data_IF_871779473079
#
_entry.id   IF_871779473079
#
_cell.length_a   1.000
_cell.length_b   1.000
_cell.length_c   1.000
_cell.angle_alpha   90.00
_cell.angle_beta   90.00
_cell.angle_gamma   90.00
#
_symmetry.space_group_name_H-M   'P 1'
#
loop_
_entity.id
_entity.type
_entity.pdbx_description
1 polymer ?
#
# COMPACT_ATOMS: atom_id res chain seq x y z
N UNK A 1 18.67 -12.92 -28.89
CA UNK A 1 18.18 -11.70 -27.93
C UNK A 1 16.95 -11.59 -27.37
N UNK A 2 16.70 -11.43 -26.28
CA UNK A 2 15.67 -11.38 -25.49
C UNK A 2 14.56 -10.76 -25.94
N UNK A 3 13.38 -10.49 -25.89
CA UNK A 3 12.35 -9.28 -25.91
C UNK A 3 11.48 -9.59 -24.65
N UNK A 4 11.03 -8.23 -23.84
CA UNK A 4 9.99 -8.64 -23.38
C UNK A 4 8.85 -7.51 -24.31
N UNK A 5 7.75 -8.06 -23.49
CA UNK A 5 6.47 -7.50 -24.11
C UNK A 5 5.36 -7.77 -22.55
N UNK A 6 4.88 -6.53 -22.90
CA UNK A 6 4.51 -6.38 -21.93
C UNK A 6 2.53 -5.42 -22.22
N UNK A 7 1.68 -4.99 -21.10
CA UNK A 7 0.62 -4.61 -21.37
C UNK A 7 0.54 -3.01 -21.43
N UNK A 8 1.44 -3.03 -19.80
CA UNK A 8 1.48 -1.77 -19.11
C UNK A 8 3.53 -1.77 -18.76
N UNK A 9 3.69 -0.77 -17.99
CA UNK A 9 5.87 -0.45 -18.09
C UNK A 9 5.69 -1.71 -17.38
N UNK A 10 7.18 -1.87 -17.72
CA UNK A 10 7.85 -3.34 -17.17
C UNK A 10 8.42 -2.87 -15.60
N UNK A 11 7.83 -3.36 -14.48
CA UNK A 11 7.94 -2.76 -13.20
C UNK A 11 8.30 -4.20 -12.80
N UNK A 12 9.97 -4.74 -12.92
CA UNK A 12 10.17 -5.93 -12.49
C UNK A 12 10.85 -5.73 -10.98
N UNK A 13 11.11 -7.34 -10.37
CA UNK A 13 11.68 -7.23 -8.85
C UNK A 13 13.01 -6.31 -8.74
N UNK A 14 13.38 -6.43 -9.60
CA UNK A 14 15.13 -5.45 -9.34
C UNK A 14 14.68 -3.79 -9.16
N UNK A 15 13.33 -3.30 -10.04
CA UNK A 15 13.21 -1.84 -10.01
C UNK A 15 12.37 -1.62 -8.27
N UNK A 16 11.78 -2.82 -7.58
CA UNK A 16 11.77 -2.93 -6.61
C UNK A 16 12.89 -2.89 -5.74
N UNK A 17 13.96 -3.45 -5.85
CA UNK A 17 15.20 -3.95 -5.05
C UNK A 17 15.62 -2.69 -4.95
N UNK A 18 15.45 -1.86 -5.94
CA UNK A 18 16.71 -0.29 -6.25
C UNK A 18 16.04 0.30 -5.18
N UNK A 19 14.15 0.58 -5.43
CA UNK A 19 13.33 1.67 -4.53
C UNK A 19 13.40 1.42 -3.41
N UNK A 20 13.55 -0.06 -2.87
CA UNK A 20 14.03 -0.48 -1.16
C UNK A 20 14.99 0.26 -0.60
N UNK A 21 16.61 0.08 -1.75
CA UNK A 21 17.58 0.33 -1.13
C UNK A 21 18.01 1.99 -1.42
N UNK A 22 16.93 2.88 -2.49
CA UNK A 22 16.55 4.00 -2.22
C UNK A 22 16.06 4.64 -1.26
N UNK A 23 14.94 4.37 -0.73
CA UNK A 23 14.44 4.67 0.77
C UNK A 23 15.35 4.45 2.15
N UNK A 24 15.83 3.43 1.78
CA UNK A 24 16.80 2.80 2.79
C UNK A 24 18.17 3.93 2.97
N UNK A 25 18.23 4.50 2.20
CA UNK A 25 19.25 5.33 2.32
C UNK A 25 18.90 6.89 2.62
N UNK A 26 18.17 7.06 2.53
CA UNK A 26 17.45 8.20 3.88
C UNK A 26 17.64 8.09 5.33
N UNK A 27 17.22 9.52 5.79
CA UNK A 27 17.99 9.27 7.26
C UNK A 27 16.16 8.53 7.89
N UNK A 28 16.80 8.25 8.97
CA UNK A 28 15.98 7.12 9.62
C UNK A 28 14.87 5.89 8.68
N UNK A 29 15.68 5.88 7.69
CA UNK A 29 15.16 4.50 7.03
C UNK A 29 15.81 3.19 6.81
N UNK A 30 15.45 2.27 7.33
CA UNK A 30 15.88 1.29 6.95
C UNK A 30 15.58 -0.19 6.05
N UNK A 31 16.13 -0.89 5.37
CA UNK A 31 15.61 -2.29 4.81
C UNK A 31 15.58 -2.95 5.36
N UNK A 32 14.69 -3.99 5.40
CA UNK A 32 14.25 -5.20 6.27
C UNK A 32 13.74 -6.62 5.21
N UNK A 33 14.05 -7.52 5.52
CA UNK A 33 13.73 -8.46 4.84
C UNK A 33 12.68 -9.38 5.44
N UNK A 34 11.47 -9.23 5.85
CA UNK A 34 10.35 -9.56 6.72
C UNK A 34 10.23 -11.12 5.99
N UNK A 35 10.70 -11.91 4.76
CA UNK A 35 10.36 -13.11 4.61
C UNK A 35 10.90 -13.48 3.17
N UNK A 36 10.23 -14.72 2.96
CA UNK A 36 10.68 -14.68 1.55
C UNK A 36 8.87 -15.42 0.62
N UNK A 37 8.89 -15.20 -0.78
CA UNK A 37 7.59 -16.20 -1.28
C UNK A 37 8.13 -17.19 -1.40
N UNK A 38 7.06 -17.88 -2.28
CA UNK A 38 7.25 -19.68 -2.29
C UNK A 38 8.22 -19.97 -3.26
N UNK A 39 9.00 -19.46 -4.56
CA UNK A 39 10.10 -19.69 -4.89
C UNK A 39 11.32 -19.54 -3.82
N UNK A 40 11.32 -18.36 -3.03
CA UNK A 40 12.33 -17.96 -2.20
C UNK A 40 12.90 -16.44 -2.38
N UNK A 41 12.19 -15.52 -3.67
CA UNK A 41 12.48 -14.07 -3.28
C UNK A 41 12.27 -13.63 -2.32
N UNK A 42 13.36 -12.61 -2.05
CA UNK A 42 12.84 -11.93 -0.71
C UNK A 42 11.93 -11.15 -0.83
N UNK A 43 11.47 -11.05 0.33
CA UNK A 43 10.35 -9.63 0.41
C UNK A 43 11.04 -8.96 1.19
N UNK A 44 10.91 -7.51 1.06
CA UNK A 44 11.28 -6.20 1.64
C UNK A 44 10.32 -5.59 1.92
N UNK A 45 10.58 -5.33 3.11
CA UNK A 45 10.22 -4.16 3.83
C UNK A 45 10.77 -2.70 3.94
N UNK A 46 10.17 -1.27 3.64
CA UNK A 46 11.11 -0.07 4.04
C UNK A 46 10.25 0.18 5.41
N UNK A 47 10.90 0.56 6.40
CA UNK A 47 10.95 0.92 7.69
C UNK A 47 11.28 2.34 8.33
N UNK A 48 10.76 3.21 9.00
CA UNK A 48 11.31 3.97 9.59
C UNK A 48 11.22 4.00 11.03
N UNK A 49 11.95 4.74 12.15
CA UNK A 49 12.07 4.51 12.86
C UNK A 49 10.83 4.19 14.01
N UNK A 50 10.94 3.53 14.96
CA UNK A 50 9.65 2.98 15.95
C UNK A 50 9.42 4.88 16.62
N UNK A 51 7.33 4.42 16.79
CA UNK A 51 6.98 5.71 17.14
C UNK A 51 5.75 4.31 17.49
N UNK A 52 4.78 5.23 19.04
CA UNK A 52 3.70 4.34 19.45
C UNK A 52 2.71 4.07 18.49
N UNK A 53 2.90 4.38 17.91
CA UNK A 53 1.17 4.21 16.41
C UNK A 53 2.44 3.89 15.31
N UNK A 54 1.69 2.69 14.17
CA UNK A 54 2.29 3.02 12.77
C UNK A 54 1.22 2.69 11.64
N UNK A 55 1.82 2.66 10.65
CA UNK A 55 0.72 2.28 9.27
C UNK A 55 1.45 1.82 8.41
N UNK A 56 0.83 1.02 7.51
CA UNK A 56 1.08 0.00 7.27
C UNK A 56 0.80 0.70 5.85
N UNK A 57 1.65 0.05 4.61
CA UNK A 57 1.19 0.43 3.14
C UNK A 57 1.42 -0.77 2.06
N UNK A 58 1.15 -1.85 1.41
CA UNK A 58 0.91 -3.09 1.00
C UNK A 58 0.80 -2.48 -0.75
N UNK A 59 1.62 -3.20 -1.49
CA UNK A 59 1.11 -3.58 -2.74
C UNK A 59 1.64 -4.47 -3.84
N UNK A 60 1.29 -4.44 -4.73
CA UNK A 60 1.42 -5.54 -5.96
C UNK A 60 1.30 -6.72 -5.46
N UNK A 61 -0.03 -7.30 -4.45
CA UNK A 61 -0.42 -8.26 -4.40
C UNK A 61 -0.88 -8.82 -5.75
N UNK A 62 -1.44 -8.52 -6.89
CA UNK A 62 -1.57 -9.13 -8.41
C UNK A 62 -0.49 -8.32 -9.26
N UNK A 63 0.20 -9.30 -10.10
CA UNK A 63 1.16 -9.11 -10.77
C UNK A 63 1.15 -8.33 -12.11
N UNK A 64 -0.20 -7.93 -12.93
CA UNK A 64 -0.17 -6.89 -13.43
C UNK A 64 -0.14 -5.29 -13.06
N UNK A 65 -0.72 -5.40 -11.67
CA UNK A 65 -1.08 -3.92 -11.45
C UNK A 65 -0.50 -2.60 -11.37
N UNK A 66 -0.14 -2.39 -12.80
CA UNK A 66 1.85 -1.10 -12.72
C UNK A 66 0.72 -0.12 -12.62
N UNK A 67 -0.40 0.21 -13.09
CA UNK A 67 -0.89 1.88 -12.44
C UNK A 67 -1.08 2.26 -10.86
N UNK A 68 -1.54 0.92 -10.07
CA UNK A 68 -1.15 1.02 -8.68
C UNK A 68 0.25 1.07 -8.10
N UNK A 69 1.23 0.20 -8.60
CA UNK A 69 2.19 0.57 -8.41
C UNK A 69 3.26 1.97 -8.63
N UNK A 70 2.75 2.28 -9.71
CA UNK A 70 2.77 3.88 -9.74
C UNK A 70 2.88 4.87 -8.96
N UNK A 71 1.28 4.73 -8.39
CA UNK A 71 0.14 5.32 -8.00
C UNK A 71 1.07 5.43 -6.23
N UNK A 72 1.70 3.86 -5.66
CA UNK A 72 2.05 4.07 -4.37
C UNK A 72 3.45 4.84 -4.37
N UNK A 73 4.37 4.25 -5.86
CA UNK A 73 5.62 5.09 -5.67
C UNK A 73 5.60 6.32 -5.24
N UNK A 74 4.77 7.00 -5.91
CA UNK A 74 4.47 9.02 -5.96
C UNK A 74 3.93 8.95 -4.69
N UNK A 75 2.77 8.03 -3.83
CA UNK A 75 2.65 8.24 -2.56
C UNK A 75 3.80 8.13 -1.89
N UNK A 76 4.78 7.25 -1.62
CA UNK A 76 5.73 7.01 -1.22
C UNK A 76 6.70 8.01 -0.76
N UNK A 77 7.23 8.31 -2.31
CA UNK A 77 8.14 9.55 -2.98
C UNK A 77 7.68 11.06 -1.60
N UNK A 78 6.36 11.19 -1.86
CA UNK A 78 5.68 11.94 -1.32
C UNK A 78 5.85 12.00 0.49
N UNK A 79 5.94 10.80 0.75
CA UNK A 79 5.60 10.27 2.18
C UNK A 79 6.67 10.61 3.07
N UNK A 80 8.18 9.88 2.15
CA UNK A 80 9.29 10.19 2.42
C UNK A 80 9.70 11.25 1.76
N UNK A 81 9.17 12.59 1.27
CA UNK A 81 10.00 13.77 0.93
C UNK A 81 10.61 14.97 2.19
N UNK A 82 11.70 15.35 1.93
CA UNK A 82 12.28 16.16 2.87
C UNK A 82 11.25 17.75 3.53
N UNK A 83 10.11 17.47 3.30
CA UNK A 83 9.43 18.27 3.73
C UNK A 83 8.74 18.41 4.65
N UNK A 84 8.68 19.71 5.47
CA UNK A 84 7.87 19.86 7.03
C UNK A 84 6.91 19.19 7.20
N UNK A 85 6.35 18.98 6.49
CA UNK A 85 4.93 17.72 6.35
C UNK A 85 5.24 16.14 6.77
N UNK A 86 5.97 15.79 5.68
CA UNK A 86 6.43 14.68 5.43
C UNK A 86 7.06 14.32 7.13
N UNK A 87 7.96 15.03 7.53
CA UNK A 87 8.83 14.62 8.45
C UNK A 87 8.11 14.43 10.14
N UNK A 88 7.11 15.92 9.87
CA UNK A 88 5.77 15.46 10.72
C UNK A 88 4.99 13.94 11.01
N UNK A 89 5.10 13.76 10.03
CA UNK A 89 4.45 12.63 9.83
C UNK A 89 5.30 11.23 10.26
N UNK A 90 6.44 11.41 10.08
CA UNK A 90 7.67 9.99 10.19
C UNK A 90 7.69 10.26 11.94
N UNK A 91 7.97 11.63 12.48
CA UNK A 91 7.95 11.72 13.76
C UNK A 91 6.99 11.17 14.70
N UNK A 92 5.69 11.68 14.18
CA UNK A 92 4.60 10.63 14.66
C UNK A 92 4.13 9.51 14.44
N UNK A 93 4.74 9.08 13.23
CA UNK A 93 4.24 7.66 12.98
C UNK A 93 5.01 6.42 12.53
N UNK A 94 5.29 5.33 12.86
CA UNK A 94 6.08 4.75 12.45
C UNK A 94 5.72 3.89 11.04
N UNK A 95 6.43 4.13 9.64
CA UNK A 95 5.95 3.41 8.65
C UNK A 95 6.05 2.36 8.70
N UNK A 96 5.76 1.34 8.09
CA UNK A 96 6.12 0.25 7.07
C UNK A 96 5.29 0.00 5.68
N UNK A 97 6.09 -0.26 4.78
CA UNK A 97 5.94 -0.24 3.29
C UNK A 97 6.62 -1.33 2.67
N UNK A 98 5.31 -2.17 2.28
CA UNK A 98 5.71 -3.64 1.48
C UNK A 98 5.42 -3.47 0.08
N UNK A 99 6.06 -2.62 -0.95
CA UNK A 99 5.77 -2.58 -2.44
C UNK A 99 5.41 -3.17 -3.48
N UNK A 100 6.25 -4.95 -3.01
CA UNK A 100 5.99 -5.87 -3.68
C UNK A 100 5.35 -7.22 -2.91
N UNK A 101 4.44 -7.36 -2.97
CA UNK A 101 3.66 -8.63 -1.78
C UNK A 101 4.03 -10.19 -2.91
N UNK A 102 3.71 -9.63 -3.78
CA UNK A 102 3.99 -11.28 -5.10
C UNK A 102 4.88 -11.02 -6.30
N UNK A 103 6.25 -10.81 -5.27
CA UNK A 103 7.84 -11.19 -6.63
C UNK A 103 7.94 -12.44 -7.06
N UNK A 104 7.11 -13.42 -7.23
CA UNK A 104 7.32 -14.43 -7.76
C UNK A 104 6.45 -14.47 -9.39
N UNK A 105 5.23 -13.77 -8.85
CA UNK A 105 4.05 -13.67 -9.84
C UNK A 105 4.91 -12.46 -11.07
N UNK A 106 5.52 -11.42 -10.34
CA UNK A 106 5.49 -10.45 -11.31
C UNK A 106 6.97 -11.16 -11.87
N UNK A 107 7.67 -11.67 -11.22
CA UNK A 107 9.17 -12.17 -12.38
C UNK A 107 8.54 -13.15 -13.33
N UNK A 108 7.52 -13.81 -13.64
CA UNK A 108 6.75 -14.79 -14.01
C UNK A 108 6.09 -14.57 -14.88
N UNK A 109 5.40 -13.46 -14.71
CA UNK A 109 4.22 -12.96 -15.69
C UNK A 109 2.63 -13.29 -15.41
N UNK A 110 2.67 -13.79 -14.23
CA UNK A 110 1.16 -14.01 -13.81
C UNK A 110 0.28 -12.87 -13.74
N UNK A 111 -0.95 -13.27 -13.91
CA UNK A 111 -2.32 -12.39 -13.72
C UNK A 111 -2.90 -12.23 -12.72
N UNK A 112 -2.65 -12.71 -12.01
CA UNK A 112 -3.08 -12.66 -10.46
C UNK A 112 -2.55 -13.15 -9.04
N UNK A 113 -2.74 -14.61 -9.24
CA UNK A 113 -2.26 -15.76 -8.18
C UNK A 113 -0.70 -15.45 -7.87
N UNK A 114 0.01 -15.83 -6.71
CA UNK A 114 1.44 -16.06 -6.97
C UNK A 114 1.33 -17.62 -7.29
N UNK A 115 2.94 -17.99 -7.12
CA UNK A 115 3.10 -19.46 -8.01
C UNK A 115 2.58 -20.76 -7.15
N UNK A 116 2.07 -20.28 -5.82
CA UNK A 116 0.97 -21.27 -5.13
C UNK A 116 -0.40 -21.15 -5.28
N UNK A 117 -0.85 -20.86 -6.67
CA UNK A 117 -2.16 -20.96 -7.31
C UNK A 117 -3.13 -19.60 -6.53
N UNK A 118 -2.89 -18.74 -5.41
CA UNK A 118 -3.75 -18.62 -4.40
C UNK A 118 -3.54 -16.40 -4.60
N UNK A 119 -4.73 -16.31 -4.66
CA UNK A 119 -4.83 -14.66 -5.02
C UNK A 119 -4.50 -14.41 -3.11
N UNK A 120 -3.46 -13.78 -3.34
CA UNK A 120 -3.23 -12.94 -2.09
C UNK A 120 -3.72 -12.31 -1.42
N UNK A 121 -5.16 -11.34 -2.06
CA UNK A 121 -5.68 -10.81 -1.14
C UNK A 121 -6.80 -11.74 -1.20
N UNK A 122 -6.91 -13.38 -0.98
CA UNK A 122 -7.78 -13.65 -0.54
C UNK A 122 -7.57 -14.54 0.60
N UNK A 123 -6.20 -14.20 0.81
CA UNK A 123 -5.44 -14.87 1.87
C UNK A 123 -5.22 -14.19 3.38
N UNK A 124 -5.95 -13.69 3.59
CA UNK A 124 -5.82 -12.64 4.73
C UNK A 124 -7.10 -13.06 5.54
N UNK A 125 -6.34 -13.54 6.78
CA UNK A 125 -7.35 -14.28 7.54
C UNK A 125 -6.55 -15.92 7.85
N UNK A 126 -6.68 -16.60 6.68
CA UNK A 126 -6.12 -17.84 6.82
C UNK A 126 -4.00 -18.02 6.87
N UNK A 127 -3.79 -16.76 6.15
CA UNK A 127 -2.63 -16.55 6.08
C UNK A 127 -1.72 -17.96 5.26
N UNK A 128 -1.46 -18.71 4.51
CA UNK A 128 -1.46 -19.89 4.06
C UNK A 128 -0.04 -19.64 3.18
N UNK A 129 -0.37 -18.34 2.85
CA UNK A 129 1.13 -18.20 1.65
C UNK A 129 2.23 -17.32 2.62
N UNK A 130 3.29 -17.79 2.30
CA UNK A 130 4.44 -17.23 2.44
C UNK A 130 4.41 -15.51 2.83
N UNK A 131 3.72 -14.86 1.79
CA UNK A 131 3.72 -13.95 1.27
C UNK A 131 3.06 -12.42 2.81
N UNK A 132 1.79 -13.06 2.51
CA UNK A 132 0.69 -12.67 3.48
C UNK A 132 1.18 -12.93 4.87
N UNK A 133 1.35 -14.33 5.32
CA UNK A 133 2.20 -14.41 6.72
C UNK A 133 3.49 -13.29 7.12
N UNK A 134 4.13 -13.34 5.96
CA UNK A 134 5.47 -12.31 6.21
C UNK A 134 5.23 -10.80 6.88
N UNK A 135 3.93 -10.32 6.06
CA UNK A 135 3.56 -9.21 6.87
C UNK A 135 2.84 -8.60 7.91
N UNK A 136 1.97 -10.32 7.86
CA UNK A 136 1.35 -10.27 9.46
C UNK A 136 1.97 -10.53 10.20
N UNK A 137 3.05 -11.36 10.01
CA UNK A 137 4.24 -11.28 11.11
C UNK A 137 4.97 -10.44 11.83
N UNK A 138 4.78 -9.77 10.70
CA UNK A 138 5.60 -7.70 11.05
C UNK A 138 5.15 -6.82 11.70
N UNK A 139 3.56 -7.27 11.60
CA UNK A 139 2.34 -6.30 12.22
C UNK A 139 2.53 -6.80 13.50
N UNK A 140 2.22 -7.97 13.63
CA UNK A 140 1.78 -8.75 15.18
C UNK A 140 3.23 -8.84 16.00
N UNK A 141 4.55 -8.52 15.27
CA UNK A 141 5.63 -8.02 16.21
C UNK A 141 5.67 -6.32 16.37
N UNK A 142 5.33 -5.59 15.93
CA UNK A 142 5.10 -4.28 15.94
C UNK A 142 3.56 -4.22 17.18
N UNK A 143 2.69 -5.06 17.40
CA UNK A 143 1.42 -4.84 18.30
C UNK A 143 2.54 -5.34 19.71
N UNK A 144 3.30 -6.33 19.49
CA UNK A 144 3.92 -7.17 20.56
C UNK A 144 4.82 -6.62 21.53
N UNK A 145 5.73 -5.70 20.86
CA UNK A 145 6.10 -4.13 21.46
C UNK A 145 5.47 -2.76 21.33
N UNK A 146 4.25 -3.28 21.98
CA UNK A 146 3.28 -2.27 22.34
C UNK A 146 3.50 -0.92 21.55
N UNK A 147 2.84 -1.12 19.74
CA UNK A 147 2.80 -0.56 18.83
C UNK A 147 1.61 -0.71 18.41
N UNK A 148 0.61 0.61 18.16
CA UNK A 148 -0.66 0.71 17.58
C UNK A 148 -0.84 0.78 16.21
N UNK A 149 -1.47 -0.32 15.48
CA UNK A 149 -1.78 -0.13 14.12
C UNK A 149 -3.17 1.23 13.77
N UNK A 150 -2.89 1.89 13.00
CA UNK A 150 -3.73 2.94 12.91
C UNK A 150 -4.23 2.92 11.44
N UNK A 151 -3.70 2.39 10.55
CA UNK A 151 -3.85 2.67 9.38
C UNK A 151 -3.39 1.75 8.75
N UNK A 152 -3.96 1.43 7.53
CA UNK A 152 -3.34 0.36 6.34
C UNK A 152 -3.99 0.62 5.04
N UNK A 153 -3.46 1.27 4.09
CA UNK A 153 -3.37 0.79 2.17
C UNK A 153 -2.86 -0.32 1.80
N UNK A 154 -3.55 -0.13 1.05
CA UNK A 154 -3.41 -1.74 -0.20
C UNK A 154 -3.44 -0.72 -1.47
N UNK A 155 -2.53 -0.71 -2.15
CA UNK A 155 -2.49 -0.36 -3.51
C UNK A 155 -2.65 -1.58 -4.73
N UNK A 156 -3.71 -1.26 -5.41
CA UNK A 156 -4.14 -2.46 -6.61
C UNK A 156 -4.40 -0.90 -8.20
N UNK A 157 -4.65 -1.92 -8.77
CA UNK A 157 -5.23 -1.70 -10.15
C UNK A 157 -6.64 -1.72 -10.51
N UNK A 158 -7.33 -1.41 -11.52
CA UNK A 158 -8.57 -1.52 -12.24
C UNK A 158 -8.73 -0.99 -12.96
N UNK A 159 -9.94 -0.81 -13.46
CA UNK A 159 -10.23 0.38 -15.22
C UNK A 159 -10.56 1.64 -14.81
N UNK A 160 -11.26 1.90 -14.02
CA UNK A 160 -11.07 3.13 -13.13
C UNK A 160 -10.43 3.70 -11.64
N UNK A 161 -10.16 4.73 -11.45
CA UNK A 161 -9.62 5.06 -9.92
C UNK A 161 -10.33 5.17 -9.34
N UNK A 162 -10.34 4.77 -7.93
CA UNK A 162 -11.44 4.48 -6.72
C UNK A 162 -11.01 4.05 -5.51
N UNK A 163 -11.27 3.79 -4.47
CA UNK A 163 -11.16 3.81 -3.00
C UNK A 163 -11.87 2.41 -2.25
N UNK A 164 -11.84 1.57 -2.40
CA UNK A 164 -13.10 1.12 -1.51
C UNK A 164 -12.76 1.26 0.06
N UNK A 165 -13.57 1.36 0.96
CA UNK A 165 -13.40 1.80 1.93
C UNK A 165 -13.84 0.52 3.14
N UNK A 166 -13.92 0.19 4.22
CA UNK A 166 -14.89 0.19 5.36
C UNK A 166 -16.42 0.82 5.02
N UNK A 167 -17.50 0.45 5.22
CA UNK A 167 -18.50 1.40 5.70
C UNK A 167 -18.96 2.71 6.07
N UNK A 168 -19.28 3.46 5.28
CA UNK A 168 -19.11 4.76 6.03
C UNK A 168 -19.88 4.83 7.31
N UNK A 169 -20.65 4.50 8.22
CA UNK A 169 -20.86 4.22 9.12
C UNK A 169 -19.84 4.06 10.67
N UNK A 170 -18.72 3.81 10.03
CA UNK A 170 -17.80 2.77 11.09
C UNK A 170 -16.56 3.48 10.55
N UNK A 171 -16.61 4.23 10.15
CA UNK A 171 -15.29 5.69 9.48
C UNK A 171 -15.17 6.58 10.79
N UNK A 172 -14.56 6.18 11.83
CA UNK A 172 -14.63 6.94 13.02
C UNK A 172 -13.39 8.04 12.58
N UNK A 173 -13.47 9.06 13.31
CA UNK A 173 -14.56 9.87 12.99
C UNK A 173 -14.76 10.64 11.31
N UNK A 174 -15.29 9.92 11.09
CA UNK A 174 -15.46 10.42 9.27
C UNK A 174 -14.15 10.13 9.00
N UNK A 175 -12.89 9.56 8.81
CA UNK A 175 -11.63 10.01 8.61
C UNK A 175 -11.28 9.74 7.13
N UNK A 176 -11.95 8.67 6.37
CA UNK A 176 -11.49 8.43 5.02
C UNK A 176 -12.05 9.87 4.46
N UNK A 177 -13.31 9.52 4.70
CA UNK A 177 -14.61 10.66 4.11
C UNK A 177 -13.59 12.30 3.93
N UNK A 178 -12.97 12.66 4.75
CA UNK A 178 -12.62 13.62 5.59
C UNK A 178 -11.37 14.07 4.27
N UNK A 179 -10.44 12.40 4.41
CA UNK A 179 -9.46 13.00 4.08
C UNK A 179 -9.51 12.72 2.43
N UNK A 180 -10.28 11.99 1.54
CA UNK A 180 -10.77 12.02 -0.03
C UNK A 180 -11.52 13.09 -0.17
N UNK A 181 -12.29 14.15 0.68
CA UNK A 181 -12.99 14.95 0.18
C UNK A 181 -11.80 16.41 0.23
N UNK A 182 -11.01 16.43 1.16
CA UNK A 182 -9.80 16.89 1.46
C UNK A 182 -8.66 17.14 -0.03
N UNK A 183 -8.53 15.83 -0.46
CA UNK A 183 -7.82 15.36 -2.22
C UNK A 183 -8.77 16.06 -2.50
N UNK A 184 -10.17 15.75 -3.23
CA UNK A 184 -11.26 15.44 -4.02
C UNK A 184 -11.11 17.57 -4.80
N UNK A 185 -11.44 18.19 -3.32
CA UNK A 185 -10.92 19.35 -3.91
C UNK A 185 -9.82 20.41 -4.12
N UNK A 186 -8.66 19.39 -3.97
CA UNK A 186 -7.56 19.52 -4.94
C UNK A 186 -7.41 19.37 -6.39
N UNK A 187 -7.79 18.19 -6.76
CA UNK A 187 -7.91 17.18 -7.94
C UNK A 187 -8.90 17.17 -8.81
N UNK A 188 -9.38 18.57 -9.17
CA UNK A 188 -10.52 19.04 -9.40
C UNK A 188 -10.90 18.64 -11.35
N UNK A 189 -9.74 18.33 -11.74
CA UNK A 189 -9.64 17.32 -13.19
C UNK A 189 -8.67 16.00 -12.86
N UNK A 190 -9.30 15.33 -11.45
CA UNK A 190 -8.73 13.73 -11.43
C UNK A 190 -9.78 12.99 -10.99
N UNK A 191 -11.12 12.72 -11.40
CA UNK A 191 -12.26 12.36 -11.04
C UNK A 191 -12.26 10.71 -10.21
N UNK A 192 -12.38 11.00 -9.38
CA UNK A 192 -12.05 9.64 -8.54
C UNK A 192 -12.80 9.13 -7.77
N UNK A 193 -13.80 7.85 -7.54
CA UNK A 193 -14.82 7.35 -6.65
C UNK A 193 -14.45 6.66 -5.31
N UNK A 194 -15.39 7.17 -4.23
CA UNK A 194 -15.18 6.42 -3.07
C UNK A 194 -16.72 5.58 -2.83
N UNK A 195 -16.42 4.18 -2.81
CA UNK A 195 -17.00 3.26 -2.69
C UNK A 195 -16.79 2.55 -1.13
N UNK A 196 -17.93 2.69 -0.40
CA UNK A 196 -17.76 2.16 1.15
C UNK A 196 -18.36 0.76 0.70
N UNK A 197 -17.49 -0.58 0.88
CA UNK A 197 -18.17 -1.74 0.92
C UNK A 197 -18.73 -2.23 1.83
N UNK A 198 -19.86 -2.81 1.74
CA UNK A 198 -21.01 -3.68 1.87
C UNK A 198 -20.37 -4.71 2.24
N UNK A 199 -19.40 -6.03 1.47
CA UNK A 199 -19.24 -7.44 1.83
C UNK A 199 -17.73 -7.29 2.51
N UNK A 200 -18.13 -7.22 4.23
CA UNK A 200 -16.93 -7.80 4.69
C UNK A 200 -16.74 -8.70 4.87
N UNK A 201 -17.13 -9.62 4.51
CA UNK A 201 -16.81 -11.16 4.15
C UNK A 201 -15.86 -11.85 3.23
N UNK A 202 -15.17 -10.78 2.50
CA UNK A 202 -13.86 -11.60 1.86
C UNK A 202 -13.01 -11.24 2.37
N UNK A 203 -11.90 -11.99 2.15
CA UNK A 203 -11.00 -11.84 2.89
C UNK A 203 -9.56 -11.44 2.22
N UNK A 204 -10.33 -10.13 2.27
CA UNK A 204 -9.22 -9.29 1.61
C UNK A 204 -7.97 -8.01 2.66
N UNK A 205 -7.05 -8.16 2.21
CA UNK A 205 -6.40 -7.11 3.24
C UNK A 205 -7.24 -5.91 4.03
N UNK A 206 -8.08 -5.32 3.16
CA UNK A 206 -8.76 -4.48 3.86
C UNK A 206 -9.76 -4.50 5.00
N UNK A 207 -10.38 -5.84 4.43
CA UNK A 207 -11.69 -6.54 5.21
C UNK A 207 -10.77 -6.68 6.78
N UNK A 208 -9.62 -8.03 6.61
CA UNK A 208 -8.98 -8.15 7.30
C UNK A 208 -8.64 -7.19 8.75
N UNK A 209 -7.75 -6.06 8.29
CA UNK A 209 -7.21 -4.91 9.17
C UNK A 209 -8.92 -4.50 9.79
N UNK A 210 -9.58 -3.72 8.83
CA UNK A 210 -11.04 -3.41 9.21
C UNK A 210 -11.62 -4.11 10.42
N UNK A 211 -11.81 -5.25 10.28
CA UNK A 211 -12.52 -6.33 11.11
C UNK A 211 -11.90 -6.32 12.59
N UNK A 212 -10.49 -7.14 12.21
CA UNK A 212 -9.71 -7.54 13.05
C UNK A 212 -8.78 -6.36 14.48
N UNK A 213 -9.37 -5.13 13.93
CA UNK A 213 -8.22 -4.19 14.34
C UNK A 213 -9.18 -2.65 14.80
N UNK A 214 -10.35 -2.41 13.93
CA UNK A 214 -11.42 -1.53 14.12
C UNK A 214 -10.45 -0.24 13.43
N UNK A 215 -9.44 -0.34 12.56
CA UNK A 215 -8.82 0.74 12.04
C UNK A 215 -8.93 1.14 10.81
N UNK A 216 -9.31 2.74 10.16
CA UNK A 216 -8.81 2.50 8.43
C UNK A 216 -8.15 1.61 7.83
N UNK A 217 -8.79 0.94 6.79
CA UNK A 217 -8.08 0.16 6.08
C UNK A 217 -8.88 0.54 4.73
N UNK A 218 -7.95 0.73 3.91
CA UNK A 218 -8.49 1.40 2.10
C UNK A 218 -7.88 0.61 1.28
N UNK A 219 -8.33 0.08 -0.01
CA UNK A 219 -8.03 -0.36 -0.89
C UNK A 219 -8.45 0.96 -1.53
N UNK A 220 -6.41 1.06 -2.59
CA UNK A 220 -6.87 2.25 -3.49
C UNK A 220 -6.63 2.16 -4.53
N UNK A 221 -7.21 2.07 -5.66
CA UNK A 221 -7.24 1.38 -6.49
C UNK A 221 -6.97 2.59 -7.90
N UNK A 222 -5.82 1.96 -8.75
CA UNK A 222 -5.76 2.99 -10.21
C UNK A 222 -6.36 2.85 -10.97
N UNK A 223 -6.68 3.19 -12.29
CA UNK A 223 -7.31 2.87 -13.07
C UNK A 223 -6.08 2.50 -14.53
N UNK A 224 -6.71 1.24 -14.77
CA UNK A 224 -4.95 1.09 -15.86
C UNK A 224 -4.78 1.66 -17.36
N UNK A 225 -6.10 2.57 -17.54
CA UNK A 225 -5.24 3.76 -18.80
C UNK A 225 -5.26 5.00 -18.18
N UNK A 226 -5.28 5.15 -17.36
CA UNK A 226 -5.61 6.47 -16.25
C UNK A 226 -3.90 7.55 -17.09
N UNK A 227 -3.75 8.15 -17.54
CA UNK A 227 -2.42 9.35 -17.39
C UNK A 227 -1.70 8.82 -16.33
N UNK A 228 -0.41 8.75 -16.73
CA UNK A 228 1.11 8.72 -15.72
C UNK A 228 1.30 9.73 -14.52
N UNK A 229 1.33 11.00 -15.69
CA UNK A 229 1.45 12.09 -14.91
C UNK A 229 -0.22 12.54 -14.15
N UNK A 230 -1.09 11.93 -14.45
CA UNK A 230 -1.86 12.52 -13.31
C UNK A 230 -1.95 11.53 -12.21
N UNK A 231 -2.07 10.61 -12.57
CA UNK A 231 -1.80 9.25 -11.25
C UNK A 231 -0.81 9.72 -10.21
N UNK A 232 0.72 10.09 -10.62
CA UNK A 232 1.73 10.39 -10.02
C UNK A 232 0.86 11.85 -9.07
N UNK A 233 0.53 12.89 -9.80
CA UNK A 233 0.04 13.81 -9.27
C UNK A 233 -1.28 13.88 -7.88
N UNK A 234 -2.01 12.67 -8.50
CA UNK A 234 -3.15 12.63 -7.80
C UNK A 234 -2.37 12.29 -6.44
N UNK A 235 -1.64 10.54 -6.60
CA UNK A 235 -1.35 10.33 -5.14
C UNK A 235 -0.49 11.16 -4.06
N UNK A 236 0.35 11.89 -5.29
CA UNK A 236 0.93 13.01 -4.17
C UNK A 236 -0.09 13.85 -3.37
N UNK A 237 -1.29 14.36 -4.11
CA UNK A 237 -2.11 15.03 -3.15
C UNK A 237 -2.65 14.17 -2.07
N UNK A 238 -2.91 12.96 -2.33
CA UNK A 238 -3.99 11.84 -1.35
C UNK A 238 -2.49 11.63 -0.50
N UNK A 239 -1.57 11.58 -0.81
CA UNK A 239 -0.22 11.27 0.55
C UNK A 239 -0.25 12.57 1.37
N UNK A 240 0.04 13.78 0.82
CA UNK A 240 0.35 14.82 1.60
C UNK A 240 -1.38 15.68 2.48
N UNK A 241 -3.00 14.91 2.32
CA UNK A 241 -4.16 15.24 2.28
C UNK A 241 -3.78 14.18 3.63
N UNK A 242 -3.27 12.89 3.36
CA UNK A 242 -3.50 12.06 4.26
C UNK A 242 -2.66 12.50 5.60
N UNK A 243 -1.48 12.62 5.40
CA UNK A 243 -0.76 13.54 6.18
C UNK A 243 -0.88 14.68 7.47
N UNK A 244 -1.88 15.89 6.40
CA UNK A 244 -2.10 16.75 7.11
C UNK A 244 -3.52 16.24 7.86
N UNK A 245 -4.05 15.40 7.47
CA UNK A 245 -4.99 15.05 8.95
C UNK A 245 -4.62 14.46 9.54
N UNK A 246 -3.66 13.01 9.51
CA UNK A 246 -3.05 12.48 10.74
C UNK A 246 -2.25 13.29 11.63
N UNK A 247 -1.65 13.99 11.33
CA UNK A 247 -1.13 14.83 12.40
C UNK A 247 -1.60 15.96 12.94
N UNK A 248 -2.94 16.46 12.81
CA UNK A 248 -3.87 17.18 13.26
C UNK A 248 -4.85 16.34 14.49
N UNK A 249 -4.61 14.96 14.54
CA UNK A 249 -5.59 13.87 15.25
C UNK A 249 -4.36 14.06 16.44
#
# INVERSE_FOLDING_TARGET
>A
AWRWVAGQEIMDTWDYQHRIRALAAKDGVSARLIGQSVQGRPLYLAETADRPEFVLFVGRQHPPEVTGAIGMRAFMDTVFADTQLAQRFRDRFKLGVVPLMNPDGVALGHWRHNVGDTDLNRDWGAFEQPETRAVIDWVEAQEAAGRELVLMIDFHSTWEDLFYTPPKQDDPPDFVTRWLDASRARLPDFPFKHVPSSNLEQANSKNYFYRSRGIPAVTYEVGDETDRAAIRRAAAVFAEELMRLMVRM
#
